data_IF_611069363351
#
_entry.id   IF_611069363351
#
_cell.length_a   1.000
_cell.length_b   1.000
_cell.length_c   1.000
_cell.angle_alpha   90.00
_cell.angle_beta   90.00
_cell.angle_gamma   90.00
#
_symmetry.space_group_name_H-M   'P 1'
#
loop_
_entity.id
_entity.type
_entity.pdbx_description
1 polymer ?
#
# COMPACT_ATOMS: atom_id res chain seq x y z
N UNK A 1 -17.89 -9.69 25.46
CA UNK A 1 -18.44 -8.10 25.52
C UNK A 1 -17.18 -7.40 24.63
N UNK A 2 -17.48 -6.90 23.60
CA UNK A 2 -16.56 -6.25 22.93
C UNK A 2 -16.22 -4.95 23.57
N UNK A 3 -14.70 -4.82 23.86
CA UNK A 3 -14.05 -3.46 23.89
C UNK A 3 -14.40 -2.20 23.04
N UNK A 4 -15.12 -1.37 23.52
CA UNK A 4 -15.52 -0.10 22.54
C UNK A 4 -14.66 1.28 23.19
N UNK A 5 -13.95 1.59 22.46
CA UNK A 5 -12.97 2.80 22.76
C UNK A 5 -13.10 3.99 22.07
N UNK A 6 -13.93 5.39 22.63
CA UNK A 6 -14.14 6.07 21.41
C UNK A 6 -12.52 7.55 21.76
N UNK A 7 -12.21 7.76 20.77
CA UNK A 7 -11.47 8.61 20.73
C UNK A 7 -12.03 10.11 19.90
N UNK A 8 -10.90 10.72 20.47
CA UNK A 8 -11.25 12.35 19.75
C UNK A 8 -10.31 12.91 19.96
N UNK A 9 -10.60 14.09 18.72
CA UNK A 9 -9.49 15.16 18.40
C UNK A 9 -10.16 16.64 18.73
N UNK A 10 -9.31 17.04 19.59
CA UNK A 10 -10.12 18.83 19.99
C UNK A 10 -9.49 19.20 18.93
N UNK A 11 -8.52 19.34 18.20
CA UNK A 11 -8.07 20.29 16.89
C UNK A 11 -8.90 20.02 15.98
N UNK A 12 -9.47 18.63 15.62
CA UNK A 12 -10.66 18.69 14.58
C UNK A 12 -11.88 18.85 14.87
N UNK A 13 -12.27 18.41 16.23
CA UNK A 13 -13.95 18.45 16.91
C UNK A 13 -14.09 17.10 16.18
N UNK A 14 -13.73 16.34 16.12
CA UNK A 14 -13.81 14.82 15.46
C UNK A 14 -13.77 13.83 16.36
N UNK A 15 -14.36 12.62 16.64
CA UNK A 15 -14.28 11.50 16.76
C UNK A 15 -14.14 10.23 16.17
N UNK A 16 -13.68 9.26 16.77
CA UNK A 16 -14.43 8.24 16.39
C UNK A 16 -14.17 6.63 16.78
N UNK A 17 -14.52 5.22 16.90
CA UNK A 17 -14.95 4.28 18.05
C UNK A 17 -14.14 2.93 17.14
N UNK A 18 -13.02 2.55 18.12
CA UNK A 18 -12.03 1.56 18.14
C UNK A 18 -12.95 0.38 18.74
N UNK A 19 -12.70 -0.96 18.27
CA UNK A 19 -13.62 -1.80 18.64
C UNK A 19 -12.51 -2.96 18.84
N UNK A 20 -12.68 -3.64 19.67
CA UNK A 20 -12.03 -5.21 19.83
C UNK A 20 -13.10 -6.12 19.57
N UNK A 21 -13.43 -6.76 18.66
CA UNK A 21 -14.48 -7.63 18.74
C UNK A 21 -14.45 -8.99 19.14
N UNK A 22 -15.62 -9.67 19.82
CA UNK A 22 -15.27 -11.08 20.77
C UNK A 22 -14.61 -11.70 19.64
N UNK A 23 -14.85 -11.87 18.36
CA UNK A 23 -13.96 -12.61 17.04
C UNK A 23 -12.73 -12.45 16.84
N UNK A 24 -12.42 -11.20 17.64
CA UNK A 24 -10.63 -11.24 17.47
C UNK A 24 -10.87 -10.08 16.25
N UNK A 25 -11.72 -9.39 15.88
CA UNK A 25 -11.71 -8.46 14.78
C UNK A 25 -11.68 -6.95 14.67
N UNK A 26 -10.71 -6.36 14.14
CA UNK A 26 -10.40 -5.07 14.80
C UNK A 26 -11.08 -4.08 13.88
N UNK A 27 -11.74 -3.26 14.69
CA UNK A 27 -13.41 -2.65 13.97
C UNK A 27 -12.82 -0.81 14.42
N UNK A 28 -12.99 -0.22 13.03
CA UNK A 28 -13.13 1.68 13.79
C UNK A 28 -14.24 1.81 12.48
N UNK A 29 -15.35 2.34 13.50
CA UNK A 29 -16.03 3.34 12.79
C UNK A 29 -16.36 4.61 13.28
N UNK A 30 -16.40 5.48 12.45
CA UNK A 30 -16.00 7.21 12.38
C UNK A 30 -17.42 7.72 11.46
N UNK A 31 -18.47 7.29 12.56
CA UNK A 31 -19.71 8.19 12.50
C UNK A 31 -19.42 9.75 11.49
N UNK A 32 -20.06 9.94 10.31
CA UNK A 32 -19.98 11.62 9.60
C UNK A 32 -20.89 11.71 9.31
N UNK A 33 -21.78 12.86 9.16
CA UNK A 33 -22.80 13.21 8.35
C UNK A 33 -22.31 13.84 6.92
N UNK A 34 -22.07 12.84 6.45
CA UNK A 34 -21.87 12.72 4.63
C UNK A 34 -23.19 11.98 3.98
N UNK A 35 -22.97 12.43 2.24
CA UNK A 35 -23.91 11.75 1.79
C UNK A 35 -23.31 10.38 1.56
N UNK A 36 -22.51 10.22 1.33
CA UNK A 36 -21.71 8.91 1.16
C UNK A 36 -20.88 7.81 2.37
N UNK A 37 -20.87 7.06 2.87
CA UNK A 37 -20.39 5.81 3.66
C UNK A 37 -19.60 4.92 2.61
N UNK A 38 -18.25 5.18 3.38
CA UNK A 38 -17.04 4.22 2.52
C UNK A 38 -17.04 3.11 3.92
N UNK A 39 -16.64 1.82 3.37
CA UNK A 39 -16.47 0.88 4.38
C UNK A 39 -15.57 -0.34 3.55
N UNK A 40 -14.02 -0.34 4.31
CA UNK A 40 -13.02 -1.04 3.59
C UNK A 40 -13.04 -2.44 4.84
N UNK A 41 -13.16 -3.79 4.17
CA UNK A 41 -12.47 -4.80 5.04
C UNK A 41 -11.24 -5.37 4.32
N UNK A 42 -10.27 -5.35 5.20
CA UNK A 42 -8.91 -6.04 4.97
C UNK A 42 -8.64 -7.15 5.28
N UNK A 43 -7.39 -7.97 4.93
CA UNK A 43 -6.52 -8.64 5.50
C UNK A 43 -5.19 -8.55 5.06
N UNK A 44 -4.19 -8.84 6.35
CA UNK A 44 -3.24 -8.46 6.57
C UNK A 44 -2.53 -9.74 5.50
N UNK A 45 -2.74 -9.49 4.40
CA UNK A 45 -2.29 -10.94 2.96
C UNK A 45 -2.34 -10.20 2.15
N UNK A 46 -0.90 -10.14 1.70
CA UNK A 46 -0.57 -9.52 -0.11
C UNK A 46 0.31 -10.28 -0.92
N UNK A 47 0.48 -9.54 -2.15
CA UNK A 47 1.67 -10.35 -2.85
C UNK A 47 3.22 -10.51 -2.16
N UNK A 48 3.62 -9.68 -1.56
CA UNK A 48 4.73 -10.79 -0.44
C UNK A 48 4.65 -11.99 0.21
N UNK A 49 3.35 -12.11 0.52
CA UNK A 49 3.06 -13.16 1.28
C UNK A 49 3.40 -14.94 0.73
N UNK A 50 4.70 -14.89 0.07
CA UNK A 50 5.01 -16.29 -0.49
C UNK A 50 5.43 -17.42 0.07
N UNK A 51 6.07 -17.15 1.63
CA UNK A 51 6.52 -17.65 2.11
C UNK A 51 6.45 -17.63 4.08
N UNK A 52 5.77 -18.29 4.66
CA UNK A 52 5.09 -18.42 6.27
C UNK A 52 5.61 -19.40 7.12
N UNK A 53 5.95 -19.49 8.33
CA UNK A 53 5.78 -20.40 9.10
C UNK A 53 4.63 -20.68 9.57
N UNK A 54 3.78 -21.94 9.88
CA UNK A 54 2.52 -22.17 10.52
C UNK A 54 2.67 -23.32 11.19
N UNK A 55 2.59 -23.10 12.90
CA UNK A 55 2.29 -24.77 13.60
C UNK A 55 3.69 -25.45 13.51
N UNK A 56 4.55 -24.87 13.32
CA UNK A 56 6.18 -25.07 13.23
C UNK A 56 6.35 -25.76 11.71
N UNK A 57 5.51 -25.59 10.62
CA UNK A 57 5.64 -25.81 9.16
C UNK A 57 6.00 -24.62 8.50
N UNK A 58 6.97 -24.49 7.23
CA UNK A 58 7.52 -24.13 5.92
C UNK A 58 6.52 -24.09 5.32
N UNK A 59 5.81 -22.73 5.32
CA UNK A 59 4.79 -23.13 4.02
C UNK A 59 5.33 -22.17 2.49
N UNK A 60 5.23 -22.51 1.71
CA UNK A 60 5.63 -21.78 0.18
C UNK A 60 3.98 -21.73 -0.48
N UNK A 61 3.88 -20.60 -0.94
CA UNK A 61 2.69 -20.43 -1.71
C UNK A 61 3.07 -19.62 -3.06
N UNK A 62 2.25 -20.51 -4.11
CA UNK A 62 2.52 -19.59 -5.41
C UNK A 62 2.64 -18.23 -5.57
N UNK A 63 3.71 -17.77 -6.31
CA UNK A 63 3.33 -16.47 -6.42
C UNK A 63 1.82 -16.34 -6.91
N UNK A 64 1.55 -14.63 -6.49
CA UNK A 64 0.10 -14.65 -6.99
C UNK A 64 -1.45 -14.81 -6.45
N UNK A 65 -0.88 -15.55 -5.49
CA UNK A 65 -2.17 -16.27 -5.09
C UNK A 65 -2.97 -15.12 -3.78
N UNK A 66 -2.15 -14.14 -3.45
CA UNK A 66 -2.96 -12.68 -2.72
C UNK A 66 -4.08 -12.37 -3.79
N UNK A 67 -3.56 -11.96 -5.07
CA UNK A 67 -4.15 -11.39 -5.65
C UNK A 67 -4.98 -12.01 -6.44
N UNK A 68 -4.81 -13.34 -7.11
CA UNK A 68 -5.72 -14.89 -7.12
C UNK A 68 -6.76 -14.75 -6.12
N UNK A 69 -6.68 -14.96 -5.23
CA UNK A 69 -8.15 -14.97 -4.21
C UNK A 69 -8.45 -13.93 -4.10
N UNK A 70 -8.21 -12.70 -4.09
CA UNK A 70 -9.43 -11.40 -4.77
C UNK A 70 -10.08 -11.53 -5.47
N UNK A 71 -9.63 -11.97 -6.83
CA UNK A 71 -10.77 -12.56 -7.85
C UNK A 71 -11.77 -12.96 -7.53
N UNK A 72 -11.21 -14.73 -6.95
CA UNK A 72 -11.86 -15.79 -6.48
C UNK A 72 -13.20 -15.46 -5.30
N UNK A 73 -12.72 -14.32 -4.59
CA UNK A 73 -14.00 -14.29 -3.55
C UNK A 73 -14.76 -13.46 -3.90
N UNK A 74 -15.03 -12.70 -5.45
CA UNK A 74 -16.50 -12.20 -5.64
C UNK A 74 -17.26 -13.26 -6.20
N UNK A 75 -16.79 -14.31 -6.75
CA UNK A 75 -17.91 -15.58 -7.53
C UNK A 75 -18.60 -16.46 -6.47
N UNK A 76 -19.79 -16.35 -6.44
CA UNK A 76 -20.79 -17.11 -5.39
C UNK A 76 -20.94 -18.56 -5.82
N UNK A 77 -21.13 -19.30 -4.72
CA UNK A 77 -21.93 -20.83 -5.22
C UNK A 77 -22.88 -21.23 -6.09
N UNK A 78 -23.96 -19.99 -6.24
CA UNK A 78 -24.99 -20.15 -6.93
C UNK A 78 -24.58 -19.70 -8.53
N UNK A 79 -23.27 -18.92 -8.66
CA UNK A 79 -22.82 -18.73 -10.33
C UNK A 79 -23.33 -17.17 -10.10
N UNK A 80 -23.60 -16.39 -9.10
CA UNK A 80 -23.73 -15.23 -9.08
C UNK A 80 -22.41 -14.17 -9.00
N UNK A 81 -21.79 -12.79 -9.06
CA UNK A 81 -21.09 -12.34 -8.62
C UNK A 81 -21.41 -11.21 -7.51
N UNK A 82 -20.28 -11.24 -6.67
CA UNK A 82 -20.64 -9.98 -5.86
C UNK A 82 -20.96 -8.85 -6.32
N UNK A 83 -20.24 -7.79 -7.20
CA UNK A 83 -20.70 -6.81 -7.59
C UNK A 83 -21.88 -6.57 -8.26
N UNK A 84 -22.72 -7.54 -8.93
CA UNK A 84 -23.82 -7.80 -9.20
C UNK A 84 -25.08 -7.24 -7.70
N UNK A 85 -24.69 -7.85 -6.61
CA UNK A 85 -25.39 -7.18 -5.52
C UNK A 85 -25.22 -5.83 -5.04
N UNK A 86 -24.03 -5.11 -5.21
CA UNK A 86 -23.22 -3.90 -5.12
C UNK A 86 -23.91 -3.31 -5.92
N UNK A 87 -24.12 -3.51 -7.33
CA UNK A 87 -24.81 -2.23 -8.15
C UNK A 87 -26.35 -3.09 -7.80
N UNK A 88 -27.36 -3.69 -7.11
CA UNK A 88 -28.28 -3.46 -7.32
C UNK A 88 -28.88 -2.94 -5.58
N UNK A 89 -28.10 -2.26 -5.47
CA UNK A 89 -28.19 -1.65 -3.93
C UNK A 89 -27.74 -0.20 -4.22
N UNK A 90 -27.33 -0.04 -5.51
CA UNK A 90 -26.85 1.20 -5.68
C UNK A 90 -25.40 1.80 -5.31
N UNK A 91 -24.74 0.47 -5.05
CA UNK A 91 -23.39 0.89 -4.23
C UNK A 91 -21.94 0.45 -5.40
N UNK A 92 -21.07 1.62 -5.40
CA UNK A 92 -19.90 0.77 -5.86
C UNK A 92 -19.16 0.08 -4.86
N UNK A 93 -18.27 -1.21 -5.60
CA UNK A 93 -17.79 -1.56 -4.89
C UNK A 93 -16.18 -1.74 -5.66
N UNK A 94 -15.11 -2.26 -5.16
CA UNK A 94 -13.56 -2.27 -5.89
C UNK A 94 -12.82 -3.35 -4.41
N UNK A 95 -11.63 -4.05 -5.12
CA UNK A 95 -10.69 -4.31 -4.24
C UNK A 95 -9.50 -4.12 -4.59
N UNK A 96 -8.29 -4.47 -3.97
CA UNK A 96 -6.78 -4.15 -4.48
C UNK A 96 -6.06 -5.43 -3.49
N UNK A 97 -4.93 -5.86 -4.16
CA UNK A 97 -3.99 -6.31 -3.54
C UNK A 97 -3.11 -5.62 -3.89
N UNK A 98 -1.88 -5.25 -2.36
CA UNK A 98 -0.62 -4.71 -2.21
C UNK A 98 0.37 -5.59 -2.18
N UNK A 99 1.44 -5.55 -1.70
CA UNK A 99 2.69 -6.53 -0.96
C UNK A 99 2.48 -6.87 0.46
N UNK A 100 1.46 -6.46 0.93
CA UNK A 100 1.60 -6.41 2.13
C UNK A 100 -0.49 -6.77 2.58
N UNK A 101 -1.34 -6.19 1.86
CA UNK A 101 -2.49 -6.75 2.37
C UNK A 101 -3.78 -6.64 1.05
N UNK A 102 -4.49 -7.16 1.31
CA UNK A 102 -5.78 -7.39 0.08
C UNK A 102 -6.88 -6.40 1.09
N UNK A 103 -7.89 -5.43 0.08
CA UNK A 103 -8.90 -4.93 0.77
C UNK A 103 -9.68 -5.39 -0.41
N UNK A 104 -11.19 -5.17 0.43
CA UNK A 104 -12.52 -5.14 -0.34
C UNK A 104 -13.20 -4.21 0.21
N UNK A 105 -13.60 -3.57 -0.75
CA UNK A 105 -14.34 -2.06 -0.23
C UNK A 105 -15.50 -1.24 -1.05
N UNK A 106 -16.54 -0.63 -0.51
CA UNK A 106 -17.67 -0.24 -1.35
C UNK A 106 -18.06 0.89 -0.78
N UNK A 107 -18.57 1.89 -1.48
CA UNK A 107 -19.23 3.20 -1.67
C UNK A 107 -20.47 3.05 -1.84
N UNK A 108 -21.49 4.09 -0.82
CA UNK A 108 -22.98 4.32 -0.41
C UNK A 108 -23.46 5.40 -0.46
N UNK A 109 -24.48 5.30 -1.17
CA UNK A 109 -25.18 7.08 -0.32
C UNK A 109 -26.39 6.55 0.23
N UNK A 110 -27.08 5.02 -0.10
CA UNK A 110 -28.23 4.62 0.22
C UNK A 110 -27.86 2.98 0.53
N UNK A 111 -28.76 2.32 0.98
CA UNK A 111 -28.63 0.82 1.71
C UNK A 111 -26.90 0.35 2.54
N UNK A 112 -26.75 0.77 3.03
CA UNK A 112 -25.30 1.24 3.83
C UNK A 112 -25.22 -0.13 4.80
N UNK A 113 -25.91 -0.81 5.32
CA UNK A 113 -26.48 -1.56 6.51
C UNK A 113 -26.11 -3.26 5.33
N UNK A 114 -27.42 -3.24 3.75
CA UNK A 114 -27.31 -4.26 3.50
C UNK A 114 -25.91 -3.86 2.34
N UNK A 115 -25.04 -3.21 2.30
CA UNK A 115 -24.05 -3.13 1.49
C UNK A 115 -22.76 -3.63 2.26
N UNK A 116 -22.43 -3.30 3.51
CA UNK A 116 -21.55 -3.80 4.51
C UNK A 116 -22.15 -5.29 4.79
N UNK A 117 -23.81 -5.66 4.58
CA UNK A 117 -23.55 -7.42 5.36
C UNK A 117 -23.14 -7.97 4.21
N UNK A 118 -23.12 -7.24 2.61
CA UNK A 118 -22.77 -8.06 1.65
C UNK A 118 -21.36 -8.11 1.65
N UNK A 119 -20.53 -7.07 2.23
CA UNK A 119 -18.99 -7.13 1.57
C UNK A 119 -18.72 -7.87 2.88
N UNK A 120 -19.32 -8.48 3.91
CA UNK A 120 -18.70 -8.98 5.20
C UNK A 120 -19.26 -10.61 4.62
N UNK A 121 -19.85 -10.90 4.05
CA UNK A 121 -20.43 -12.10 3.81
C UNK A 121 -19.23 -12.68 2.39
N UNK A 122 -19.34 -11.99 1.40
CA UNK A 122 -18.91 -12.45 0.13
C UNK A 122 -17.30 -12.81 0.59
N UNK A 123 -16.30 -12.00 1.60
CA UNK A 123 -15.40 -12.06 1.87
C UNK A 123 -15.17 -13.32 2.70
N UNK A 124 -15.92 -13.47 3.38
CA UNK A 124 -16.13 -14.63 4.04
C UNK A 124 -16.73 -15.77 4.29
N UNK A 125 -17.27 -15.86 2.97
CA UNK A 125 -18.00 -17.28 2.53
C UNK A 125 -17.03 -17.55 0.92
N UNK A 126 -15.54 -18.21 1.54
CA UNK A 126 -15.53 -18.62 -0.14
C UNK A 126 -15.74 -19.88 -0.76
N UNK A 127 -16.14 -19.89 -1.60
CA UNK A 127 -16.07 -21.04 -2.83
C UNK A 127 -15.61 -20.85 -4.04
N UNK A 128 -14.54 -22.29 -3.83
CA UNK A 128 -13.88 -22.56 -5.13
C UNK A 128 -14.45 -23.34 -6.00
N UNK A 129 -14.18 -23.76 -6.79
CA UNK A 129 -13.98 -25.17 -7.58
C UNK A 129 -12.96 -25.32 -8.62
N UNK A 130 -12.25 -26.60 -9.26
CA UNK A 130 -11.48 -26.59 -10.02
C UNK A 130 -11.86 -26.03 -11.60
N UNK A 131 -13.19 -25.81 -11.65
CA UNK A 131 -13.57 -25.48 -13.28
C UNK A 131 -13.18 -24.04 -13.30
N UNK A 132 -13.92 -23.06 -11.79
CA UNK A 132 -13.80 -21.75 -11.58
C UNK A 132 -12.41 -21.15 -11.72
N UNK A 133 -11.42 -21.56 -11.16
CA UNK A 133 -10.37 -21.50 -11.05
C UNK A 133 -9.28 -21.69 -12.34
N UNK A 134 -9.66 -22.60 -12.64
CA UNK A 134 -9.06 -22.89 -14.27
C UNK A 134 -9.22 -21.99 -15.13
N UNK A 135 -10.48 -21.07 -15.37
CA UNK A 135 -11.35 -20.04 -16.03
C UNK A 135 -10.40 -18.83 -15.15
N UNK A 136 -10.42 -18.43 -14.35
CA UNK A 136 -9.45 -17.15 -13.86
C UNK A 136 -8.25 -17.33 -14.10
N UNK A 137 -7.23 -18.80 -14.00
CA UNK A 137 -6.01 -18.42 -14.87
C UNK A 137 -5.97 -18.00 -15.84
N UNK A 138 -6.85 -18.34 -16.67
CA UNK A 138 -6.59 -17.36 -18.22
C UNK A 138 -7.24 -15.81 -18.27
N UNK A 139 -8.29 -15.48 -17.59
CA UNK A 139 -8.44 -14.00 -17.30
C UNK A 139 -6.98 -12.97 -16.24
N UNK A 140 -6.62 -13.65 -15.17
CA UNK A 140 -5.17 -13.19 -15.02
C UNK A 140 -4.02 -13.34 -15.37
N UNK A 141 -4.42 -14.11 -16.44
CA UNK A 141 -2.96 -14.14 -17.61
C UNK A 141 -2.75 -13.28 -18.28
N UNK A 142 -3.64 -12.51 -19.03
CA UNK A 142 -3.91 -11.78 -19.72
C UNK A 142 -3.81 -10.37 -18.93
N UNK A 143 -4.17 -10.27 -17.70
CA UNK A 143 -3.72 -8.85 -16.90
C UNK A 143 -2.43 -9.10 -16.82
N UNK A 144 -1.79 -9.78 -16.47
CA UNK A 144 0.13 -10.53 -16.68
C UNK A 144 0.50 -9.67 -17.31
N UNK A 145 -0.01 -10.59 -18.68
CA UNK A 145 0.57 -9.59 -20.11
C UNK A 145 0.27 -8.38 -20.25
N UNK A 146 -1.02 -7.90 -19.73
CA UNK A 146 -0.67 -6.35 -19.49
C UNK A 146 0.00 -5.38 -18.90
N UNK A 147 0.28 -5.89 -17.62
CA UNK A 147 1.55 -5.41 -16.54
C UNK A 147 2.52 -5.49 -17.29
N UNK A 148 3.22 -6.89 -18.17
CA UNK A 148 4.51 -6.59 -18.86
C UNK A 148 4.45 -6.17 -20.27
N UNK A 149 3.23 -5.54 -20.79
CA UNK A 149 3.41 -4.44 -21.86
C UNK A 149 3.10 -3.09 -21.25
N UNK A 150 3.05 -2.94 -20.17
CA UNK A 150 2.90 -1.04 -20.01
C UNK A 150 4.54 -1.05 -19.24
N UNK A 151 5.25 -0.12 -19.97
CA UNK A 151 6.62 0.52 -19.99
C UNK A 151 6.52 1.28 -18.36
N UNK A 152 5.68 2.08 -18.00
CA UNK A 152 5.68 2.40 -16.59
C UNK A 152 5.64 1.34 -15.47
N UNK A 153 4.97 0.51 -15.62
CA UNK A 153 5.04 -1.02 -14.65
C UNK A 153 6.10 -1.81 -14.87
N UNK A 154 6.71 -1.82 -16.43
CA UNK A 154 8.02 -2.68 -15.99
C UNK A 154 9.19 -1.18 -15.45
N UNK A 155 9.58 -0.56 -16.08
CA UNK A 155 10.30 0.64 -15.27
C UNK A 155 10.35 0.63 -13.28
N UNK A 156 9.33 0.40 -12.77
CA UNK A 156 9.24 -0.41 -11.51
C UNK A 156 9.82 -1.40 -10.91
N UNK A 157 9.08 -2.55 -11.76
CA UNK A 157 9.41 -3.51 -11.81
C UNK A 157 10.60 -3.60 -11.64
N UNK A 158 11.33 -3.70 -12.87
CA UNK A 158 12.94 -3.64 -12.98
C UNK A 158 13.38 -3.13 -12.44
N UNK A 159 13.37 -1.74 -11.50
CA UNK A 159 13.76 -1.17 -10.07
C UNK A 159 13.98 -1.85 -8.69
N UNK A 160 12.89 -2.45 -8.64
CA UNK A 160 12.93 -3.39 -7.52
C UNK A 160 13.70 -4.40 -7.20
N UNK A 161 13.57 -5.47 -8.83
CA UNK A 161 14.10 -6.23 -9.06
C UNK A 161 15.75 -6.60 -9.16
N UNK A 162 16.38 -5.33 -9.68
CA UNK A 162 17.69 -4.72 -9.19
C UNK A 162 17.97 -3.86 -8.17
N UNK A 163 16.99 -3.64 -7.22
CA UNK A 163 17.22 -3.45 -5.96
C UNK A 163 17.20 -4.80 -4.95
N UNK A 164 16.19 -5.58 -5.06
CA UNK A 164 16.47 -5.97 -4.04
C UNK A 164 16.86 -7.57 -4.53
N UNK A 165 17.72 -8.53 -3.87
CA UNK A 165 17.74 -9.91 -4.11
C UNK A 165 16.87 -10.93 -3.31
N UNK A 166 16.74 -11.19 -1.91
CA UNK A 166 15.48 -12.09 -1.82
C UNK A 166 14.17 -11.50 -1.51
N UNK A 167 14.04 -10.36 -1.04
CA UNK A 167 12.88 -9.47 -0.43
C UNK A 167 11.56 -10.11 -1.75
N UNK A 168 10.49 -10.77 -1.69
CA UNK A 168 8.89 -10.73 -2.27
C UNK A 168 8.73 -9.40 -2.92
N UNK A 169 9.03 -8.45 -2.94
CA UNK A 169 8.66 -7.14 -3.34
C UNK A 169 9.46 -6.70 -4.50
N UNK A 170 10.32 -7.41 -5.17
CA UNK A 170 10.67 -7.50 -5.79
C UNK A 170 9.79 -8.83 -7.54
N UNK A 171 9.00 -9.03 -6.78
CA UNK A 171 7.90 -10.00 -7.77
C UNK A 171 6.54 -9.12 -7.79
N UNK A 172 6.30 -9.32 -8.95
CA UNK A 172 4.81 -9.02 -9.43
C UNK A 172 3.79 -9.62 -8.56
N UNK A 173 3.10 -8.76 -7.72
CA UNK A 173 1.59 -8.89 -7.06
C UNK A 173 0.80 -9.88 -7.79
N UNK A 174 0.66 -9.88 -8.94
CA UNK A 174 -0.39 -11.04 -9.43
C UNK A 174 0.35 -12.44 -10.16
N UNK A 175 1.82 -12.36 -9.74
CA UNK A 175 2.77 -13.11 -9.87
C UNK A 175 2.93 -13.48 -11.58
N UNK A 176 3.19 -14.74 -12.02
CA UNK A 176 3.35 -14.92 -13.09
C UNK A 176 2.68 -16.11 -14.08
N UNK A 177 2.28 -16.58 -15.67
CA UNK A 177 1.61 -17.15 -15.62
C UNK A 177 1.93 -18.82 -15.42
N UNK A 178 2.94 -19.05 -15.38
CA UNK A 178 3.47 -20.06 -14.36
C UNK A 178 3.09 -20.11 -12.75
N UNK A 179 3.51 -19.21 -12.08
CA UNK A 179 3.22 -19.12 -10.96
C UNK A 179 1.03 -19.65 -10.98
N UNK A 180 0.42 -18.68 -11.44
CA UNK A 180 -0.55 -18.53 -11.45
C UNK A 180 -1.27 -20.28 -11.71
N UNK A 181 -0.31 -20.76 -12.72
CA UNK A 181 -0.96 -21.98 -13.41
C UNK A 181 -0.83 -23.18 -12.26
N UNK A 182 0.12 -22.98 -11.13
CA UNK A 182 -0.04 -23.72 -9.94
C UNK A 182 -0.94 -23.98 -8.67
N UNK A 183 -1.87 -22.60 -8.87
CA UNK A 183 -3.11 -22.34 -8.04
C UNK A 183 -3.88 -23.19 -8.51
N UNK A 184 -4.61 -24.22 -7.20
CA UNK A 184 -5.78 -24.77 -7.13
C UNK A 184 -6.90 -24.30 -5.97
N UNK A 185 -7.86 -25.03 -6.15
CA UNK A 185 -8.69 -24.99 -4.80
C UNK A 185 -8.50 -24.64 -3.49
N UNK A 186 -7.24 -26.30 -3.59
CA UNK A 186 -7.04 -26.19 -2.16
C UNK A 186 -5.94 -25.36 -1.79
N UNK A 187 -5.37 -24.40 -2.50
CA UNK A 187 -4.19 -23.58 -1.99
C UNK A 187 -4.82 -22.41 -1.81
N UNK A 188 -5.96 -22.20 -2.31
CA UNK A 188 -7.39 -21.00 -2.11
C UNK A 188 -8.12 -20.64 -0.74
N UNK A 189 -8.53 -22.40 -0.47
CA UNK A 189 -8.90 -22.42 0.82
C UNK A 189 -7.85 -22.45 2.00
N UNK A 190 -6.53 -23.06 1.72
CA UNK A 190 -5.47 -23.07 2.64
C UNK A 190 -5.08 -21.46 2.85
N UNK A 191 -5.10 -20.62 2.14
CA UNK A 191 -5.35 -18.91 2.06
C UNK A 191 -6.28 -18.56 2.98
N UNK A 192 -7.34 -18.64 2.41
CA UNK A 192 -8.58 -18.34 3.57
C UNK A 192 -8.08 -18.91 5.29
N UNK A 193 -7.97 -20.22 4.97
CA UNK A 193 -7.80 -20.42 6.51
C UNK A 193 -6.72 -20.17 7.07
N UNK A 194 -5.66 -19.67 6.59
CA UNK A 194 -4.28 -19.12 7.10
C UNK A 194 -4.09 -17.87 7.52
N UNK A 195 -5.20 -17.02 6.79
CA UNK A 195 -4.78 -15.51 7.13
C UNK A 195 -6.19 -14.78 7.12
N UNK A 196 -7.75 -15.47 6.13
CA UNK A 196 -8.80 -14.87 6.47
C UNK A 196 -9.51 -14.88 7.81
N UNK A 197 -8.87 -15.04 8.78
CA UNK A 197 -9.30 -14.91 10.50
C UNK A 197 -9.29 -13.71 10.87
N UNK A 198 -10.55 -13.35 11.74
CA UNK A 198 -10.60 -11.79 12.06
C UNK A 198 -9.53 -11.64 12.87
N UNK A 199 -8.92 -12.01 13.58
CA UNK A 199 -7.78 -11.40 14.10
C UNK A 199 -6.46 -10.81 13.29
N UNK A 200 -6.61 -10.90 12.31
CA UNK A 200 -5.57 -10.81 10.88
C UNK A 200 -6.46 -9.80 10.23
N UNK A 201 -7.53 -9.27 10.30
CA UNK A 201 -8.09 -8.67 10.37
C UNK A 201 -8.83 -6.88 10.18
N UNK A 202 -9.29 -6.42 9.49
CA UNK A 202 -9.50 -5.00 10.10
C UNK A 202 -10.67 -4.87 9.39
N UNK A 203 -11.91 -3.87 9.88
CA UNK A 203 -12.97 -3.62 9.12
C UNK A 203 -12.75 -1.87 9.50
N UNK A 204 -12.86 -0.76 8.80
CA UNK A 204 -13.13 0.47 9.22
C UNK A 204 -14.10 0.96 7.84
N UNK A 205 -15.33 1.82 8.38
CA UNK A 205 -16.35 1.99 7.99
C UNK A 205 -16.37 3.80 8.34
N UNK A 206 -16.69 4.43 7.32
CA UNK A 206 -16.73 5.99 7.74
C UNK A 206 -18.04 6.78 6.81
N UNK A 207 -18.91 7.34 8.00
CA UNK A 207 -20.08 7.89 7.37
C UNK A 207 -21.28 7.81 8.07
N UNK A 208 -22.50 7.42 7.38
CA UNK A 208 -23.45 7.78 7.97
C UNK A 208 -24.28 6.36 8.32
N UNK A 209 -23.12 5.78 9.55
CA UNK A 209 -23.71 4.83 10.39
C UNK A 209 -23.20 4.68 11.88
N UNK A 210 -23.76 4.14 12.50
CA UNK A 210 -24.00 3.78 13.76
C UNK A 210 -22.39 2.40 14.15
N UNK A 211 -21.97 2.81 15.72
CA UNK A 211 -21.20 1.61 16.29
C UNK A 211 -22.13 0.46 16.56
N UNK A 212 -23.44 0.96 17.11
CA UNK A 212 -24.68 -0.32 16.86
C UNK A 212 -25.33 -1.21 16.25
N UNK A 213 -24.91 -0.25 14.96
CA UNK A 213 -25.64 -0.68 13.45
C UNK A 213 -24.64 -1.79 13.21
N UNK A 214 -23.39 -1.28 13.17
CA UNK A 214 -22.18 -1.86 12.02
C UNK A 214 -22.20 -3.28 13.65
N UNK A 215 -21.68 -3.26 14.77
CA UNK A 215 -21.48 -4.15 15.65
C UNK A 215 -22.96 -5.34 15.41
N UNK A 216 -24.33 -5.41 14.88
CA UNK A 216 -25.05 -5.88 14.91
C UNK A 216 -24.66 -6.62 13.67
N UNK A 217 -24.25 -6.07 12.32
CA UNK A 217 -24.10 -6.41 10.99
C UNK A 217 -22.74 -7.89 11.18
N UNK A 218 -21.70 -7.04 12.00
CA UNK A 218 -20.65 -8.20 12.32
C UNK A 218 -20.99 -9.44 13.37
N UNK A 219 -21.85 -9.34 14.38
CA UNK A 219 -22.20 -10.35 15.30
C UNK A 219 -23.12 -11.10 14.58
N UNK A 220 -24.00 -11.07 13.60
CA UNK A 220 -24.43 -11.60 12.50
C UNK A 220 -23.67 -12.06 11.61
N UNK A 221 -22.67 -11.57 10.90
CA UNK A 221 -21.78 -13.05 9.90
C UNK A 221 -20.88 -13.56 10.54
N UNK A 222 -20.01 -12.93 11.60
CA UNK A 222 -18.80 -13.24 11.99
C UNK A 222 -19.50 -14.27 13.61
N UNK A 223 -20.25 -14.04 13.68
CA UNK A 223 -20.27 -14.94 15.10
C UNK A 223 -19.43 -13.98 16.27
N UNK A 224 -19.06 -15.15 17.43
CA UNK A 224 -18.37 -13.99 18.50
C UNK A 224 -17.28 -15.30 18.84
N UNK A 225 -17.17 -16.46 17.72
CA UNK A 225 -16.06 -17.11 18.14
C UNK A 225 -14.45 -16.78 17.20
N UNK A 226 -13.79 -17.03 18.51
CA UNK A 226 -12.39 -16.26 18.17
C UNK A 226 -11.79 -17.28 17.18
N UNK A 227 -11.34 -16.91 16.60
CA UNK A 227 -10.54 -17.60 15.46
C UNK A 227 -9.20 -17.16 15.68
N UNK A 228 -7.92 -18.03 16.11
CA UNK A 228 -6.22 -17.60 16.08
C UNK A 228 -5.86 -17.33 15.12
N UNK A 229 -4.94 -16.50 15.15
CA UNK A 229 -3.85 -15.96 13.30
C UNK A 229 -2.89 -16.77 14.45
N UNK A 230 -1.76 -17.78 12.99
CA UNK A 230 -0.66 -17.84 14.12
C UNK A 230 0.26 -18.06 12.55
N UNK A 231 0.18 -17.50 11.00
CA UNK A 231 1.09 -17.36 10.24
C UNK A 231 2.15 -16.61 10.79
N UNK A 232 3.27 -16.88 10.73
CA UNK A 232 4.53 -15.87 10.59
C UNK A 232 5.28 -15.80 9.68
N UNK A 233 5.44 -14.49 9.28
CA UNK A 233 6.10 -14.48 7.76
C UNK A 233 7.63 -14.12 8.04
N UNK A 234 8.34 -14.83 7.22
CA UNK A 234 9.82 -15.31 7.34
C UNK A 234 10.52 -13.97 6.77
N UNK A 235 11.48 -13.70 7.57
CA UNK A 235 12.59 -12.27 7.79
C UNK A 235 13.45 -12.88 6.21
N UNK A 236 14.23 -12.03 5.44
CA UNK A 236 14.81 -12.35 4.77
C UNK A 236 16.29 -11.97 4.97
N UNK A 237 17.26 -12.19 4.41
CA UNK A 237 18.48 -11.78 4.79
C UNK A 237 19.02 -11.02 3.64
N UNK A 238 18.28 -9.87 3.91
CA UNK A 238 19.05 -9.09 2.73
C UNK A 238 19.84 -7.83 2.61
N UNK A 239 21.02 -7.76 1.57
CA UNK A 239 21.80 -7.00 1.76
C UNK A 239 21.97 -6.35 1.56
N UNK A 240 22.58 -4.57 1.95
CA UNK A 240 22.60 -3.27 1.66
C UNK A 240 22.60 -2.72 0.74
N UNK A 241 23.76 -3.19 0.15
CA UNK A 241 24.04 -2.85 -1.67
C UNK A 241 23.00 -3.90 -2.26
N UNK A 242 22.62 -2.98 -3.62
CA UNK A 242 21.66 -2.95 -5.01
C UNK A 242 22.17 -4.78 -5.43
N UNK A 243 21.30 -4.94 -5.69
CA UNK A 243 21.84 -6.10 -6.86
C UNK A 243 22.33 -6.12 -8.15
N UNK A 244 21.52 -4.79 -8.87
CA UNK A 244 22.26 -4.43 -9.67
C UNK A 244 22.22 -2.79 -9.96
N UNK A 245 22.89 -1.55 -10.26
CA UNK A 245 22.63 -0.68 -10.00
C UNK A 245 22.58 0.01 -10.95
N UNK A 246 22.12 -0.75 -12.32
CA UNK A 246 21.91 -0.03 -13.71
C UNK A 246 21.11 -1.19 -14.63
N UNK A 247 19.56 -1.24 -14.86
CA UNK A 247 18.77 -1.90 -15.41
C UNK A 247 18.28 -1.34 -16.64
N UNK A 248 18.66 -1.33 -18.09
CA UNK A 248 18.06 -0.92 -19.32
C UNK A 248 17.17 -2.14 -19.86
N UNK A 249 16.19 -1.38 -20.59
CA UNK A 249 15.04 -3.04 -21.10
C UNK A 249 14.66 -1.72 -22.51
N UNK A 250 14.01 -2.10 -23.67
CA UNK A 250 13.53 -1.64 -24.70
C UNK A 250 12.07 -1.92 -25.17
N UNK A 251 11.32 -0.64 -24.80
CA UNK A 251 9.89 -1.16 -25.08
C UNK A 251 9.69 0.63 -26.43
N UNK A 252 8.04 0.17 -26.65
CA UNK A 252 7.80 1.27 -27.64
C UNK A 252 7.14 2.45 -27.11
N UNK A 253 8.11 2.80 -26.35
CA UNK A 253 7.82 4.14 -25.60
C UNK A 253 8.17 5.48 -26.64
N UNK A 254 7.68 6.83 -26.99
CA UNK A 254 7.75 7.79 -27.13
C UNK A 254 9.28 9.17 -26.93
N UNK A 255 9.67 8.53 -25.01
CA UNK A 255 10.85 9.19 -24.98
C UNK A 255 11.12 7.97 -23.57
N UNK A 256 12.32 7.97 -23.49
CA UNK A 256 13.23 7.13 -22.03
C UNK A 256 12.67 7.20 -20.44
N UNK A 257 12.17 6.24 -20.14
CA UNK A 257 10.89 6.63 -18.83
C UNK A 257 12.32 6.13 -18.37
N UNK A 258 12.13 6.35 -16.52
CA UNK A 258 12.87 5.89 -15.42
C UNK A 258 12.65 5.60 -14.50
N UNK A 259 13.07 4.60 -13.43
CA UNK A 259 13.15 4.92 -12.30
C UNK A 259 14.48 4.88 -11.24
N UNK A 260 14.44 5.71 -10.45
CA UNK A 260 15.96 5.59 -9.74
C UNK A 260 15.26 5.41 -8.52
N UNK A 261 15.66 4.14 -8.01
CA UNK A 261 15.32 3.62 -6.64
C UNK A 261 16.45 3.75 -5.85
N UNK A 262 16.62 4.51 -4.16
CA UNK A 262 17.25 4.40 -3.52
C UNK A 262 17.08 3.98 -2.49
N UNK A 263 17.47 2.27 -1.95
CA UNK A 263 17.27 1.22 -1.05
C UNK A 263 17.75 1.89 0.58
N UNK A 264 16.52 1.67 1.11
CA UNK A 264 16.82 2.17 3.39
C UNK A 264 16.63 0.78 3.76
N UNK A 265 17.81 0.43 4.20
CA UNK A 265 18.00 -0.69 5.28
C UNK A 265 17.56 -0.32 6.74
N UNK A 266 17.48 1.26 6.98
CA UNK A 266 17.39 1.01 8.49
C UNK A 266 15.84 1.47 8.68
N UNK A 267 15.18 0.72 8.44
CA UNK A 267 13.64 0.92 8.86
C UNK A 267 13.47 0.15 10.48
N UNK A 268 12.78 1.40 10.66
CA UNK A 268 12.53 1.24 12.59
C UNK A 268 11.25 0.25 12.83
N UNK A 269 12.15 -0.26 13.45
CA UNK A 269 10.79 -1.51 14.14
C UNK A 269 9.64 -0.90 14.74
N UNK A 270 9.51 0.05 15.14
CA UNK A 270 8.67 0.84 16.37
C UNK A 270 8.00 1.64 14.82
N UNK A 271 6.66 1.71 14.88
CA UNK A 271 5.53 1.79 13.66
C UNK A 271 5.74 3.71 14.24
N UNK A 272 5.34 3.92 15.55
CA UNK A 272 5.18 5.74 15.23
C UNK A 272 6.75 6.18 14.89
N UNK A 273 7.78 5.54 15.42
CA UNK A 273 9.22 6.32 14.57
C UNK A 273 9.09 5.80 13.00
N UNK A 274 8.76 4.72 12.48
CA UNK A 274 8.77 4.53 10.70
C UNK A 274 7.36 5.68 10.39
N UNK A 275 6.62 5.92 10.56
CA UNK A 275 5.77 6.83 10.34
C UNK A 275 6.59 8.13 10.68
N UNK A 276 7.02 8.73 11.80
CA UNK A 276 7.67 9.46 11.45
C UNK A 276 9.15 9.82 10.63
N UNK A 277 9.67 8.34 9.81
CA UNK A 277 10.78 8.24 9.28
C UNK A 277 10.16 9.04 8.06
N UNK A 278 8.97 8.28 7.69
CA UNK A 278 8.31 8.51 6.35
C UNK A 278 7.93 10.38 5.74
N UNK A 279 7.32 10.67 7.18
CA UNK A 279 7.34 11.66 6.81
C UNK A 279 8.43 12.73 6.89
N UNK A 280 9.31 12.60 7.77
CA UNK A 280 11.02 12.99 7.61
C UNK A 280 11.56 13.13 5.93
N UNK A 281 10.83 11.73 5.13
CA UNK A 281 11.62 11.73 4.07
C UNK A 281 10.81 12.30 3.16
N UNK A 282 9.54 12.65 3.26
CA UNK A 282 8.77 13.03 2.43
C UNK A 282 8.55 14.74 2.23
N UNK A 283 8.72 15.05 3.33
CA UNK A 283 9.50 16.76 3.64
C UNK A 283 10.89 16.58 2.91
N UNK A 284 12.19 16.08 2.98
CA UNK A 284 13.13 16.11 2.80
C UNK A 284 13.52 15.83 0.67
N UNK A 285 12.24 15.22 0.20
CA UNK A 285 12.24 14.91 -0.97
C UNK A 285 11.90 16.10 -1.63
N UNK A 286 10.69 17.03 -1.42
CA UNK A 286 10.05 17.57 -1.52
C UNK A 286 10.58 18.97 -1.15
N UNK A 287 11.46 18.80 -0.56
CA UNK A 287 12.22 20.38 -0.07
C UNK A 287 13.30 20.06 -1.12
N UNK A 288 13.89 19.04 -1.76
CA UNK A 288 15.15 19.16 -2.44
C UNK A 288 14.63 18.77 -4.12
N UNK A 289 13.48 18.00 -4.77
CA UNK A 289 13.13 17.67 -5.42
C UNK A 289 11.72 17.71 -5.82
N UNK A 290 10.88 19.45 -5.31
CA UNK A 290 9.91 18.91 -6.14
C UNK A 290 9.90 20.06 -6.97
N UNK A 291 8.88 19.49 -7.79
CA UNK A 291 8.59 20.76 -8.97
C UNK A 291 8.32 22.11 -9.21
N UNK A 292 8.03 22.23 -7.87
CA UNK A 292 8.29 24.04 -7.52
C UNK A 292 9.87 24.74 -7.34
N UNK A 293 10.76 23.48 -7.06
CA UNK A 293 12.12 23.79 -6.66
C UNK A 293 12.78 24.54 -7.86
N UNK A 294 13.98 24.66 -7.37
CA UNK A 294 15.26 25.28 -8.57
C UNK A 294 15.67 24.22 -9.06
N UNK A 295 15.99 22.87 -8.24
CA UNK A 295 16.56 22.03 -9.21
C UNK A 295 15.71 21.53 -9.79
N UNK A 296 14.14 21.11 -10.18
CA UNK A 296 13.70 20.73 -11.28
C UNK A 296 13.35 21.24 -12.31
N UNK A 297 13.35 23.02 -12.19
CA UNK A 297 13.13 24.23 -13.00
C UNK A 297 14.14 24.14 -14.04
N UNK A 298 15.42 23.50 -13.11
CA UNK A 298 16.87 24.12 -13.83
C UNK A 298 17.07 22.81 -14.96
N UNK A 299 16.30 22.09 -13.91
CA UNK A 299 16.39 20.32 -14.97
C UNK A 299 15.35 20.47 -16.16
N UNK A 300 14.38 20.58 -15.97
CA UNK A 300 13.60 21.40 -16.73
C UNK A 300 13.67 22.01 -18.16
N UNK A 301 14.14 23.50 -17.64
CA UNK A 301 15.12 24.50 -18.44
C UNK A 301 15.86 23.71 -19.42
N UNK A 302 16.78 22.86 -19.30
CA UNK A 302 17.71 22.06 -19.69
C UNK A 302 17.29 21.10 -20.82
N UNK A 303 15.93 20.73 -20.25
CA UNK A 303 15.00 19.46 -21.06
C UNK A 303 15.98 18.10 -20.44
N UNK A 304 16.49 18.24 -19.49
CA UNK A 304 16.62 16.78 -19.16
C UNK A 304 15.76 15.98 -18.17
N UNK A 305 14.62 16.58 -17.75
CA UNK A 305 13.62 16.27 -17.46
C UNK A 305 12.38 16.36 -18.48
N UNK A 306 11.12 15.87 -18.39
CA UNK A 306 10.02 16.20 -18.66
C UNK A 306 9.03 16.51 -17.60
N UNK A 307 7.44 16.66 -17.79
CA UNK A 307 6.86 17.41 -16.81
C UNK A 307 6.05 15.48 -16.15
N UNK A 308 5.50 15.73 -15.43
CA UNK A 308 5.37 14.56 -14.90
C UNK A 308 6.74 13.39 -13.91
N UNK A 309 7.77 14.39 -13.63
CA UNK A 309 8.77 14.08 -12.53
C UNK A 309 7.88 13.75 -11.44
N UNK A 310 8.35 13.04 -10.53
CA UNK A 310 7.67 12.70 -8.92
C UNK A 310 8.67 12.00 -8.39
N UNK A 311 8.73 12.22 -6.80
CA UNK A 311 9.28 11.73 -5.71
C UNK A 311 8.45 11.55 -4.50
N UNK A 312 8.71 10.27 -3.79
CA UNK A 312 8.23 9.61 -2.64
C UNK A 312 8.95 8.33 -2.16
N UNK A 313 8.85 8.52 -0.87
CA UNK A 313 9.33 7.15 -0.02
C UNK A 313 8.12 6.25 0.35
N UNK A 314 9.05 5.31 -0.18
CA UNK A 314 7.46 3.94 0.38
C UNK A 314 8.44 2.97 1.46
N UNK A 315 7.71 3.04 2.98
CA UNK A 315 7.95 2.33 4.03
C UNK A 315 6.56 1.50 4.39
N UNK A 316 7.57 -0.16 4.43
CA UNK A 316 6.63 -1.00 5.25
C UNK A 316 7.48 -1.60 6.11
N UNK A 317 6.76 -2.54 6.95
CA UNK A 317 8.04 -3.22 8.63
C UNK A 317 9.32 -3.91 7.34
N UNK A 318 9.03 -4.24 6.42
CA UNK A 318 9.85 -5.07 5.86
C UNK A 318 10.58 -4.66 4.12
N UNK A 319 10.22 -3.30 4.22
CA UNK A 319 10.81 -2.66 2.88
C UNK A 319 10.52 -1.42 2.72
N UNK A 320 12.12 -0.38 2.56
CA UNK A 320 11.59 0.88 2.05
C UNK A 320 13.12 1.59 1.33
N UNK A 321 12.35 2.41 0.24
CA UNK A 321 13.47 3.10 -0.21
C UNK A 321 12.58 4.48 -0.88
N UNK A 322 13.54 4.97 -1.11
CA UNK A 322 13.10 6.48 -2.28
C UNK A 322 13.10 5.67 -3.41
N UNK A 323 11.95 6.12 -4.44
CA UNK A 323 11.33 6.05 -5.47
C UNK A 323 11.58 7.74 -6.41
N UNK A 324 12.35 7.88 -7.18
CA UNK A 324 12.28 9.19 -8.00
C UNK A 324 11.64 8.98 -9.68
N UNK A 325 10.97 9.21 -10.32
CA UNK A 325 10.13 8.42 -11.61
C UNK A 325 9.96 9.77 -12.31
N UNK A 326 9.86 9.53 -14.05
CA UNK A 326 9.27 10.47 -14.75
C UNK A 326 10.13 10.27 -16.39
N UNK A 327 10.09 11.03 -17.21
CA UNK A 327 10.48 10.86 -18.26
C UNK A 327 12.05 11.81 -18.71
N UNK A 328 12.93 11.55 -19.17
CA UNK A 328 14.23 12.30 -19.75
C UNK A 328 14.64 11.71 -21.23
N UNK A 329 15.12 12.45 -21.52
CA UNK A 329 16.25 12.17 -22.68
C UNK A 329 17.72 11.88 -22.10
N UNK A 330 18.18 12.05 -21.28
CA UNK A 330 18.94 10.92 -20.77
C UNK A 330 19.02 11.07 -19.21
N UNK A 331 18.75 9.89 -18.70
CA UNK A 331 18.49 9.43 -17.66
C UNK A 331 19.11 9.29 -16.71
N UNK A 332 21.01 8.87 -17.47
CA UNK A 332 22.02 9.00 -16.17
C UNK A 332 22.56 10.19 -16.15
N UNK A 333 22.87 11.22 -17.04
CA UNK A 333 22.99 12.38 -16.75
C UNK A 333 21.88 13.00 -15.39
N UNK A 334 20.53 12.81 -15.64
CA UNK A 334 19.92 13.09 -14.92
C UNK A 334 20.31 12.49 -13.27
N UNK A 335 20.51 11.09 -13.33
CA UNK A 335 20.95 10.62 -11.92
C UNK A 335 22.28 11.20 -11.77
N UNK A 336 23.44 11.31 -12.23
CA UNK A 336 24.46 11.92 -11.47
C UNK A 336 24.07 13.32 -11.29
N UNK A 337 23.35 14.05 -11.82
CA UNK A 337 22.70 15.44 -11.38
C UNK A 337 21.65 15.74 -10.03
N UNK A 338 20.99 14.45 -10.14
CA UNK A 338 20.20 14.14 -8.33
C UNK A 338 21.47 14.11 -7.50
N UNK A 339 22.47 13.07 -8.02
CA UNK A 339 23.46 12.94 -6.66
C UNK A 339 24.43 13.96 -6.26
N UNK A 340 24.83 15.19 -7.26
CA UNK A 340 25.14 16.26 -6.89
C UNK A 340 24.54 17.01 -6.17
N UNK A 341 22.80 16.71 -6.76
CA UNK A 341 22.27 18.16 -5.62
C UNK A 341 22.27 17.67 -4.59
N UNK A 342 22.00 16.44 -4.23
CA UNK A 342 22.19 15.85 -3.15
C UNK A 342 23.65 16.25 -2.13
N UNK A 343 24.80 16.55 -3.02
CA UNK A 343 25.95 16.14 -2.16
C UNK A 343 25.90 17.79 -2.02
N UNK A 344 24.90 18.55 -2.75
CA UNK A 344 25.54 19.98 -2.57
C UNK A 344 24.33 20.78 -1.18
N UNK A 345 22.99 19.79 -1.14
CA UNK A 345 22.49 20.04 0.31
C UNK A 345 22.80 19.37 1.27
N UNK A 346 23.51 18.47 0.89
CA UNK A 346 24.97 18.20 2.26
C UNK A 346 25.49 19.07 2.69
N UNK A 347 26.18 19.80 1.44
CA UNK A 347 27.58 20.58 1.97
C UNK A 347 26.66 22.51 2.39
N UNK A 348 25.98 22.68 1.59
CA UNK A 348 25.16 24.08 1.70
C UNK A 348 23.81 23.98 2.96
N UNK A 349 24.08 23.04 3.58
CA UNK A 349 22.72 22.60 4.39
C UNK A 349 20.97 22.82 4.16
N UNK A 350 20.14 22.39 4.81
CA UNK A 350 18.83 22.85 4.09
C UNK A 350 18.36 24.13 4.42
N UNK A 351 17.34 24.75 3.91
CA UNK A 351 16.53 25.74 3.82
C UNK A 351 15.24 25.53 5.23
N UNK A 352 15.27 25.91 6.35
CA UNK A 352 14.09 25.78 7.28
C UNK A 352 12.77 26.76 7.11
N UNK A 353 13.29 27.75 6.44
CA UNK A 353 11.56 28.29 5.87
C UNK A 353 11.35 27.05 4.70
N UNK A 354 11.86 26.05 4.10
CA UNK A 354 11.37 25.42 3.06
C UNK A 354 10.94 24.23 4.19
N UNK A 355 11.48 24.09 5.20
CA UNK A 355 11.13 23.07 5.97
C UNK A 355 10.06 23.55 6.26
N UNK A 356 9.61 24.39 7.01
CA UNK A 356 8.52 24.88 7.77
C UNK A 356 7.33 25.00 6.59
N UNK A 357 7.68 25.29 5.55
CA UNK A 357 6.51 25.77 4.31
C UNK A 357 6.42 24.05 4.38
N UNK A 358 7.10 23.17 3.69
CA UNK A 358 6.55 21.32 3.64
C UNK A 358 5.70 20.76 5.18
N UNK A 359 6.47 21.27 5.89
CA UNK A 359 5.63 20.42 7.10
C UNK A 359 4.06 20.93 7.69
N UNK A 360 4.01 22.94 6.38
CA UNK A 360 2.69 23.22 7.12
C UNK A 360 1.73 22.27 5.65
N UNK A 361 2.33 22.05 4.69
CA UNK A 361 1.72 21.12 3.90
C UNK A 361 1.31 19.90 4.05
N UNK A 362 1.97 19.28 4.68
CA UNK A 362 1.74 18.05 5.46
C UNK A 362 0.68 17.69 6.56
N UNK A 363 0.50 18.95 7.01
CA UNK A 363 -0.75 19.65 7.95
C UNK A 363 -1.89 19.48 7.38
N UNK A 364 -1.43 20.29 6.18
CA UNK A 364 -2.89 20.61 5.29
C UNK A 364 -3.58 19.98 5.06
N UNK A 365 -2.53 18.39 4.27
CA UNK A 365 -3.06 17.21 3.56
C UNK A 365 -3.70 16.37 4.59
N UNK A 366 -3.23 16.19 5.80
CA UNK A 366 -4.11 15.44 7.21
C UNK A 366 -5.45 16.00 6.89
N UNK A 367 -5.42 17.13 7.38
CA UNK A 367 -6.44 18.02 7.56
C UNK A 367 -7.40 17.75 6.65
N UNK A 368 -7.15 17.94 5.32
CA UNK A 368 -7.82 17.95 3.96
C UNK A 368 -8.78 16.49 3.84
N UNK A 369 -8.20 15.58 4.17
CA UNK A 369 -8.84 14.18 4.55
C UNK A 369 -9.94 13.61 5.33
N UNK A 370 -10.07 14.82 6.16
CA UNK A 370 -11.29 14.35 6.99
C UNK A 370 -12.26 14.95 6.08
N UNK A 371 -11.78 15.76 4.80
CA UNK A 371 -13.75 15.89 4.33
C UNK A 371 -13.72 14.68 3.35
N UNK A 372 -13.17 13.78 3.68
CA UNK A 372 -13.72 12.08 2.27
C UNK A 372 -13.83 11.31 3.41
N UNK A 373 -14.99 10.75 3.17
CA UNK A 373 -14.95 9.18 3.96
C UNK A 373 -14.25 8.20 3.49
N UNK A 374 -13.70 7.98 2.06
CA UNK A 374 -12.40 7.32 1.60
C UNK A 374 -11.41 7.20 2.43
N UNK A 375 -10.97 8.59 2.47
CA UNK A 375 -9.26 8.72 2.94
C UNK A 375 -9.36 8.70 4.62
N UNK A 376 -10.51 9.03 5.06
CA UNK A 376 -10.88 8.49 6.76
C UNK A 376 -10.48 7.06 6.44
N UNK A 377 -11.40 6.25 5.71
CA UNK A 377 -11.53 5.02 5.69
C UNK A 377 -10.15 4.33 5.52
N UNK A 378 -9.43 4.26 4.88
CA UNK A 378 -8.05 4.18 4.33
C UNK A 378 -7.57 4.27 5.21
N UNK A 379 -7.08 5.61 5.85
CA UNK A 379 -6.09 6.20 6.99
C UNK A 379 -6.84 5.21 7.98
N UNK A 380 -7.61 5.33 8.58
CA UNK A 380 -8.09 3.82 10.02
C UNK A 380 -7.50 2.48 9.72
N UNK A 381 -7.56 2.27 8.10
CA UNK A 381 -7.31 0.93 7.72
C UNK A 381 -5.64 0.79 7.88
N UNK A 382 -5.18 1.93 6.78
CA UNK A 382 -3.55 1.65 6.98
C UNK A 382 -3.23 1.94 8.62
N UNK A 383 -3.60 2.78 9.51
CA UNK A 383 -2.84 2.79 11.06
C UNK A 383 -3.37 1.44 11.68
N UNK A 384 -3.98 0.77 11.49
CA UNK A 384 -4.91 0.12 12.05
C UNK A 384 -3.71 -1.37 12.45
N UNK A 385 -3.02 -1.59 10.90
CA UNK A 385 -1.96 -2.35 10.74
C UNK A 385 -0.77 -2.08 11.88
N UNK A 386 -0.41 -0.59 12.06
CA UNK A 386 1.11 -0.38 12.44
C UNK A 386 0.38 0.05 13.94
N UNK A 387 -0.73 -0.06 14.50
CA UNK A 387 -1.12 0.04 15.98
C UNK A 387 -0.96 1.43 16.41
N UNK A 388 -1.00 2.65 15.27
CA UNK A 388 -1.04 3.72 15.50
C UNK A 388 -2.82 4.40 15.26
N UNK A 389 -2.91 5.24 16.04
CA UNK A 389 -4.28 6.14 16.37
C UNK A 389 -4.02 7.01 15.56
N UNK A 390 -5.39 7.05 14.44
CA UNK A 390 -5.50 8.21 13.37
C UNK A 390 -5.17 9.50 14.08
N UNK A 391 -5.46 10.08 15.28
CA UNK A 391 -5.24 11.28 15.82
C UNK A 391 -4.20 11.61 16.74
N UNK A 392 -3.18 10.38 16.67
CA UNK A 392 -1.70 9.94 17.19
C UNK A 392 -1.20 11.11 15.94
N UNK A 393 -0.90 11.28 14.34
CA UNK A 393 -0.92 11.46 13.15
C UNK A 393 -0.19 13.00 13.29
N UNK A 394 -0.76 14.18 13.75
CA UNK A 394 -0.14 15.20 14.46
C UNK A 394 0.87 15.47 15.20
N UNK A 395 1.56 14.55 15.79
CA UNK A 395 2.03 14.39 17.07
C UNK A 395 2.87 14.15 16.10
N UNK A 396 2.99 12.82 15.55
CA UNK A 396 4.01 12.81 14.80
C UNK A 396 4.72 13.04 14.26
N UNK A 397 3.86 14.42 13.39
CA UNK A 397 4.45 15.37 12.49
C UNK A 397 5.57 16.49 13.23
N UNK A 398 4.70 16.20 14.26
CA UNK A 398 4.95 17.51 15.27
C UNK A 398 6.58 16.94 16.07
N UNK A 399 6.68 16.01 15.55
CA UNK A 399 8.05 14.70 15.86
C UNK A 399 9.46 15.04 15.02
N UNK A 400 8.67 15.59 13.56
CA UNK A 400 9.68 15.61 13.13
C UNK A 400 10.15 17.06 12.50
N UNK A 401 11.87 17.04 13.32
CA UNK A 401 12.30 18.19 13.52
C UNK A 401 13.07 18.67 12.57
N UNK A 402 13.61 19.81 11.81
CA UNK A 402 14.62 20.24 11.00
C UNK A 402 15.79 19.20 10.80
N UNK A 403 16.85 18.92 12.07
CA UNK A 403 17.66 18.69 12.70
C UNK A 403 16.84 17.14 11.89
N UNK A 404 16.12 16.20 12.30
CA UNK A 404 16.12 15.04 12.31
C UNK A 404 15.85 14.82 10.56
N UNK A 405 15.23 15.92 9.72
CA UNK A 405 15.45 15.70 8.20
C UNK A 405 16.53 16.22 7.73
N UNK A 406 17.56 16.89 8.38
CA UNK A 406 19.07 17.01 8.13
C UNK A 406 19.70 15.00 8.34
N UNK A 407 19.52 15.01 9.50
CA UNK A 407 20.11 13.59 9.94
C UNK A 407 19.73 12.62 8.57
N UNK A 408 18.19 12.54 7.83
CA UNK A 408 18.18 11.62 6.91
C UNK A 408 18.72 11.92 6.14
N UNK A 409 19.13 13.04 5.38
CA UNK A 409 19.52 13.63 4.16
C UNK A 409 20.97 13.32 4.15
N UNK A 410 21.56 13.15 5.44
CA UNK A 410 23.19 12.72 5.62
C UNK A 410 23.05 10.52 6.01
N UNK A 411 21.99 10.16 6.28
CA UNK A 411 21.98 8.62 6.49
C UNK A 411 21.87 7.92 4.80
N UNK A 412 20.43 8.34 4.42
CA UNK A 412 19.62 8.09 3.77
C UNK A 412 20.42 7.39 2.46
N UNK A 413 20.86 8.65 1.76
CA UNK A 413 21.39 8.07 0.31
C UNK A 413 22.90 8.16 0.40
N UNK A 414 22.88 6.71 0.66
CA UNK A 414 24.51 5.94 0.34
C UNK A 414 24.79 5.91 -1.06
N UNK A 415 25.91 5.68 -1.44
CA UNK A 415 26.30 5.56 -3.00
C UNK A 415 26.05 3.97 -3.27
N UNK A 416 26.10 2.73 -2.41
CA UNK A 416 26.36 1.88 -2.75
C UNK A 416 24.48 1.34 -2.93
N UNK A 417 23.68 2.27 -2.83
CA UNK A 417 21.98 2.45 -2.99
C UNK A 417 21.08 2.74 -3.61
N UNK A 418 22.17 3.25 -4.93
CA UNK A 418 21.07 3.72 -5.78
C UNK A 418 20.67 2.43 -7.04
N UNK A 419 19.71 2.46 -7.88
CA UNK A 419 19.77 1.98 -8.81
C UNK A 419 18.81 2.84 -9.82
N UNK A 420 19.41 2.48 -11.05
CA UNK A 420 18.49 2.96 -12.13
C UNK A 420 18.01 2.01 -12.91
N UNK A 421 16.70 2.35 -13.05
CA UNK A 421 15.88 1.74 -14.13
C UNK A 421 15.41 2.40 -15.53
N UNK A 422 15.46 1.80 -16.73
CA UNK A 422 15.01 2.95 -17.49
C UNK A 422 14.78 2.25 -18.55
N UNK A 423 13.53 2.36 -19.37
CA UNK A 423 12.87 2.06 -20.62
C UNK A 423 13.06 2.87 -21.69
N UNK A 424 13.74 2.43 -22.58
CA UNK A 424 14.40 2.90 -23.81
C UNK A 424 13.85 2.91 -24.64
N UNK A 425 13.27 3.99 -26.23
CA UNK A 425 12.58 3.73 -27.28
C UNK A 425 13.24 2.15 -27.80
N UNK A 426 12.01 1.38 -28.58
CA UNK A 426 12.77 0.08 -29.67
C UNK A 426 13.69 1.23 -30.97
N UNK A 427 14.59 0.52 -31.54
CA UNK A 427 15.23 1.12 -32.65
C UNK A 427 14.60 0.99 -33.58
#
# INVERSE_FOLDING_TARGET
MSNITCLKSSLLGERYYKIEHDSGLRIFVFPKEMSTTYGVFSVNFGGSFIEYEKDGERVTLPEGCAHFLEHKLFENEDGSNADDVFSSLGAYDNAYTSNERTAYLFSATSNVKEALTHLLYFVTHPYFTKNTVKKEVGIIAEEIRGCIDDPYDRCYMNMLDSMYFENPVRKEICGSEESIGRITPEVLYRCCEDFYTPENMVLSICGNISVEETLEIVDSELGKNKKSYNAKLLSFDEPREVKNPIVEKFMPVGKPLFCIGIKDCDIPNDPSERFRKTEGMNILLHMMLSEAGDFYLEMLEKGIVAPGFDSGYSSSPRTAYVMISGESDDPRLLLEKIKEHIDLCRKNGLDISDFEREKRCVYASYVGDFDSTEDIAFALTSYAYDGIDLFDYPRIIDSVTFEYVTELLNTVFKSDSFVLSVISPDE
#
